data_IF_250150650673
#
_entry.id   IF_250150650673
#
_cell.length_a   1.000
_cell.length_b   1.000
_cell.length_c   1.000
_cell.angle_alpha   90.00
_cell.angle_beta   90.00
_cell.angle_gamma   90.00
#
_symmetry.space_group_name_H-M   'P 1'
#
loop_
_entity.id
_entity.type
_entity.pdbx_description
1 polymer ?
#
# COMPACT_ATOMS: atom_id res chain seq x y z
N UNK A 1 -7.97 -18.38 22.59
CA UNK A 1 -6.70 -19.45 22.91
C UNK A 1 -5.68 -18.33 23.29
N UNK A 2 -4.72 -18.19 22.21
CA UNK A 2 -3.53 -17.09 22.01
C UNK A 2 -3.40 -16.00 22.99
N UNK A 3 -4.07 -15.25 23.37
CA UNK A 3 -3.80 -13.99 24.37
C UNK A 3 -3.31 -14.89 25.86
N UNK A 4 -4.56 -16.13 26.54
CA UNK A 4 -4.26 -17.00 27.68
C UNK A 4 -2.74 -17.20 27.46
N UNK A 5 -2.49 -17.93 26.19
CA UNK A 5 -0.97 -18.51 25.83
C UNK A 5 0.24 -17.68 26.11
N UNK A 6 -0.05 -16.28 25.48
CA UNK A 6 1.08 -15.45 25.63
C UNK A 6 1.22 -14.98 27.21
N UNK A 7 0.01 -14.16 28.01
CA UNK A 7 0.16 -14.04 29.57
C UNK A 7 1.17 -15.03 30.11
N UNK A 8 0.72 -16.46 30.08
CA UNK A 8 1.68 -17.97 30.42
C UNK A 8 2.94 -17.93 29.92
N UNK A 9 3.09 -17.60 28.53
CA UNK A 9 4.73 -17.71 28.33
C UNK A 9 5.33 -16.00 28.52
N UNK A 10 4.50 -15.15 29.44
CA UNK A 10 5.42 -14.61 29.95
C UNK A 10 5.97 -14.46 31.45
N UNK A 11 5.11 -15.13 31.98
CA UNK A 11 5.35 -15.26 33.36
C UNK A 11 6.92 -15.41 33.91
N UNK A 12 7.71 -16.02 33.22
CA UNK A 12 9.28 -16.05 33.41
C UNK A 12 9.72 -14.61 33.18
N UNK A 13 9.66 -13.48 32.69
CA UNK A 13 9.82 -12.51 32.02
C UNK A 13 9.37 -11.79 33.68
N UNK A 14 8.20 -11.75 33.95
CA UNK A 14 7.76 -10.75 34.80
C UNK A 14 8.33 -11.27 36.64
N UNK A 15 8.43 -12.66 36.50
CA UNK A 15 9.31 -12.63 37.76
C UNK A 15 10.81 -12.31 37.60
N UNK A 16 11.81 -12.12 36.91
CA UNK A 16 12.46 -11.48 36.34
C UNK A 16 12.62 -10.07 36.92
N UNK A 17 11.69 -9.18 36.36
CA UNK A 17 11.34 -7.95 36.59
C UNK A 17 10.74 -7.54 38.12
N UNK A 18 10.51 -8.80 38.93
CA UNK A 18 10.22 -8.81 40.36
C UNK A 18 11.59 -9.10 41.40
N UNK A 19 12.86 -9.74 40.11
CA UNK A 19 13.81 -10.36 40.89
C UNK A 19 14.17 -9.53 42.09
N UNK A 20 14.32 -8.39 42.49
CA UNK A 20 14.59 -7.23 43.36
C UNK A 20 14.33 -7.22 44.71
N UNK A 21 12.47 -7.52 44.48
CA UNK A 21 11.43 -7.77 45.32
C UNK A 21 11.61 -9.44 45.98
N UNK A 22 11.74 -10.22 44.87
CA UNK A 22 11.65 -11.56 45.26
C UNK A 22 13.01 -11.99 46.09
N UNK A 23 13.61 -11.50 45.64
CA UNK A 23 15.17 -11.93 46.85
C UNK A 23 15.19 -11.83 48.26
N UNK A 24 14.23 -10.96 48.56
CA UNK A 24 14.16 -10.57 49.83
C UNK A 24 12.86 -11.75 50.61
N UNK A 25 11.50 -11.75 49.48
CA UNK A 25 10.34 -12.42 49.93
C UNK A 25 11.21 -14.14 50.19
N UNK A 26 12.03 -15.02 49.05
CA UNK A 26 11.45 -16.38 48.62
C UNK A 26 12.34 -16.07 49.66
N UNK A 27 12.22 -17.57 50.82
CA UNK A 27 13.90 -18.18 51.91
C UNK A 27 14.54 -18.93 51.13
N UNK A 28 15.19 -19.18 50.35
CA UNK A 28 16.06 -20.09 49.27
C UNK A 28 17.57 -19.48 49.46
N UNK A 29 18.76 -20.48 49.69
CA UNK A 29 20.15 -20.13 49.28
C UNK A 29 20.28 -19.53 48.41
N UNK A 30 21.37 -17.99 48.23
CA UNK A 30 21.85 -17.23 47.59
C UNK A 30 21.89 -18.17 46.44
N UNK A 31 22.94 -18.91 46.23
CA UNK A 31 23.61 -19.47 45.07
C UNK A 31 22.10 -19.98 44.15
N UNK A 32 21.22 -20.76 44.71
CA UNK A 32 20.13 -21.36 44.25
C UNK A 32 19.16 -19.95 43.43
N UNK A 33 18.84 -18.78 44.14
CA UNK A 33 18.45 -17.42 43.36
C UNK A 33 19.38 -17.01 42.11
N UNK A 34 20.46 -16.78 42.63
CA UNK A 34 21.20 -16.47 41.30
C UNK A 34 21.07 -16.93 40.15
N UNK A 35 21.26 -18.68 40.09
CA UNK A 35 20.85 -19.44 39.28
C UNK A 35 19.54 -19.35 38.83
N UNK A 36 18.61 -18.93 39.38
CA UNK A 36 17.27 -19.03 38.80
C UNK A 36 17.66 -17.65 38.35
N UNK A 37 17.88 -16.19 38.73
CA UNK A 37 17.77 -15.36 37.99
C UNK A 37 18.60 -15.49 36.29
N UNK A 38 19.87 -15.85 36.39
CA UNK A 38 20.27 -16.48 35.26
C UNK A 38 19.05 -16.88 34.00
N UNK A 39 18.55 -17.69 34.47
CA UNK A 39 17.76 -18.62 33.70
C UNK A 39 16.66 -17.97 33.35
N UNK A 40 16.22 -17.28 34.23
CA UNK A 40 15.19 -16.40 33.56
C UNK A 40 15.33 -15.40 32.61
N UNK A 41 16.85 -14.45 33.02
CA UNK A 41 17.61 -13.74 31.87
C UNK A 41 17.55 -14.27 30.57
N UNK A 42 18.13 -15.36 30.68
CA UNK A 42 18.30 -16.45 29.45
C UNK A 42 16.98 -16.51 28.43
N UNK A 43 15.86 -16.97 29.41
CA UNK A 43 14.69 -17.14 28.80
C UNK A 43 14.17 -16.14 28.62
N UNK A 44 14.32 -14.64 29.46
CA UNK A 44 13.77 -13.52 28.73
C UNK A 44 14.40 -12.64 27.46
N UNK A 45 15.47 -13.64 26.87
CA UNK A 45 16.78 -13.01 25.91
C UNK A 45 16.00 -13.91 24.82
N UNK A 46 15.52 -15.19 25.00
CA UNK A 46 15.30 -16.25 24.11
C UNK A 46 13.72 -15.60 23.69
N UNK A 47 12.94 -15.35 24.71
CA UNK A 47 11.32 -15.16 24.78
C UNK A 47 11.76 -13.34 23.80
N UNK A 48 12.48 -12.52 23.73
CA UNK A 48 12.56 -11.23 22.96
C UNK A 48 12.83 -11.53 22.07
N UNK A 49 13.86 -12.62 21.03
CA UNK A 49 14.57 -12.73 19.94
C UNK A 49 13.69 -13.97 19.28
N UNK A 50 12.88 -14.89 19.67
CA UNK A 50 12.51 -15.72 19.62
C UNK A 50 11.29 -15.70 18.50
N UNK A 51 10.72 -16.21 17.83
CA UNK A 51 9.57 -15.81 16.78
C UNK A 51 8.41 -16.43 17.31
N UNK A 52 7.08 -15.89 17.57
CA UNK A 52 5.99 -15.83 18.07
C UNK A 52 4.81 -16.02 17.31
N UNK A 53 5.42 -15.61 16.13
CA UNK A 53 4.17 -15.89 14.64
C UNK A 53 3.77 -17.16 14.47
N UNK A 54 2.82 -17.04 13.68
CA UNK A 54 1.87 -18.11 13.29
C UNK A 54 3.02 -19.14 12.65
N UNK A 55 2.77 -20.30 12.57
CA UNK A 55 3.56 -21.27 11.51
C UNK A 55 3.16 -21.66 10.26
N UNK A 56 3.73 -21.59 9.26
CA UNK A 56 2.97 -21.41 7.90
C UNK A 56 2.70 -20.16 7.21
N UNK A 57 2.91 -19.09 8.20
CA UNK A 57 2.78 -17.81 7.69
C UNK A 57 3.94 -17.10 6.57
N UNK A 58 4.14 -16.96 5.46
CA UNK A 58 5.16 -16.33 4.84
C UNK A 58 6.15 -15.53 6.09
N UNK A 59 7.66 -15.29 5.73
CA UNK A 59 8.56 -14.97 6.85
C UNK A 59 8.71 -13.23 7.56
N UNK A 60 7.87 -12.58 6.41
CA UNK A 60 7.52 -11.07 6.97
C UNK A 60 6.42 -11.35 7.41
N UNK A 61 5.41 -11.92 7.20
CA UNK A 61 3.98 -11.42 8.06
C UNK A 61 3.92 -12.30 9.40
N UNK A 62 5.23 -13.18 9.29
CA UNK A 62 4.72 -13.89 10.58
C UNK A 62 6.11 -13.13 11.53
N UNK A 63 6.74 -12.60 11.40
CA UNK A 63 7.56 -11.64 11.90
C UNK A 63 6.78 -10.11 12.39
N UNK A 64 5.96 -9.96 11.68
CA UNK A 64 5.11 -8.75 12.01
C UNK A 64 4.01 -9.60 13.27
N UNK A 65 3.21 -10.39 13.05
CA UNK A 65 2.33 -11.03 13.86
C UNK A 65 3.42 -11.30 15.45
N UNK A 66 4.27 -11.69 15.42
CA UNK A 66 5.20 -12.09 15.94
C UNK A 66 5.73 -10.71 17.12
N UNK A 67 5.90 -9.87 16.15
CA UNK A 67 6.71 -8.04 16.72
C UNK A 67 5.01 -7.72 17.27
N UNK A 68 3.97 -7.46 17.18
CA UNK A 68 2.99 -7.48 17.82
C UNK A 68 2.60 -8.39 18.39
N UNK A 69 2.57 -9.91 19.19
CA UNK A 69 2.11 -10.18 20.17
C UNK A 69 3.11 -10.35 21.05
N UNK A 70 4.47 -9.97 21.09
CA UNK A 70 5.77 -9.47 21.74
C UNK A 70 4.98 -7.85 22.81
N UNK A 71 5.01 -7.10 21.57
CA UNK A 71 4.37 -5.90 21.94
C UNK A 71 3.37 -5.71 22.85
N UNK A 72 2.47 -6.88 22.66
CA UNK A 72 1.01 -6.99 23.42
C UNK A 72 1.50 -7.78 24.43
N UNK A 73 2.31 -8.51 24.75
CA UNK A 73 2.82 -9.09 25.96
C UNK A 73 3.45 -8.27 26.71
N UNK A 74 4.36 -7.16 25.94
CA UNK A 74 4.82 -6.01 27.31
C UNK A 74 3.98 -4.91 27.40
N UNK A 75 3.29 -4.45 27.15
CA UNK A 75 2.31 -3.41 27.33
C UNK A 75 1.32 -4.13 28.52
N UNK A 76 0.62 -6.01 28.36
CA UNK A 76 0.49 -6.05 29.35
C UNK A 76 1.23 -6.60 30.62
N UNK A 77 2.56 -6.37 30.78
CA UNK A 77 3.09 -6.78 31.95
C UNK A 77 3.10 -5.18 32.34
N UNK A 78 3.35 -4.52 31.70
CA UNK A 78 3.86 -2.97 32.32
C UNK A 78 2.62 -2.75 33.40
N UNK A 79 1.48 -2.90 32.98
CA UNK A 79 -0.16 -3.17 34.07
C UNK A 79 0.29 -3.70 34.63
N UNK A 80 0.78 -4.90 34.68
CA UNK A 80 0.62 -6.02 35.53
C UNK A 80 1.76 -5.41 37.10
N UNK A 81 3.08 -4.50 36.12
CA UNK A 81 3.75 -4.52 37.27
C UNK A 81 3.48 -3.12 38.11
N UNK A 82 2.42 -2.19 37.11
CA UNK A 82 2.50 -1.08 37.69
C UNK A 82 1.58 -1.53 39.18
N UNK A 83 0.62 -2.87 39.08
CA UNK A 83 -0.55 -3.07 40.40
C UNK A 83 0.51 -4.00 41.37
N UNK A 84 1.35 -4.56 40.75
CA UNK A 84 2.64 -5.30 41.60
C UNK A 84 3.50 -4.00 42.53
N UNK A 85 3.66 -3.01 41.68
CA UNK A 85 4.72 -1.75 42.59
C UNK A 85 3.73 -1.35 43.60
N UNK A 86 2.81 -1.09 43.46
CA UNK A 86 1.46 -0.32 44.40
C UNK A 86 1.31 -1.64 45.22
N UNK A 87 1.28 -3.25 45.18
CA UNK A 87 1.22 -4.11 46.54
C UNK A 87 2.20 -4.22 46.81
N UNK A 88 3.95 -4.13 46.70
CA UNK A 88 5.18 -3.92 47.38
C UNK A 88 4.95 -3.08 48.50
N UNK A 89 4.24 -1.64 48.29
CA UNK A 89 4.11 -0.72 48.61
C UNK A 89 3.78 -0.81 50.35
N UNK A 90 3.04 -1.56 50.08
CA UNK A 90 2.08 -2.46 51.58
C UNK A 90 3.33 -3.73 52.17
N UNK A 91 4.49 -3.53 51.66
CA UNK A 91 5.18 -4.83 52.02
C UNK A 91 6.16 -4.51 52.81
N UNK A 92 6.99 -5.70 53.61
CA UNK A 92 7.78 -4.78 54.88
C UNK A 92 9.69 -4.91 53.97
N UNK A 93 9.14 -4.43 52.73
CA UNK A 93 9.97 -4.22 51.92
C UNK A 93 11.33 -2.78 51.99
N UNK A 94 12.27 -2.23 52.10
CA UNK A 94 12.85 -1.54 52.12
C UNK A 94 12.34 -0.29 50.88
N UNK A 95 12.92 0.91 51.49
CA UNK A 95 12.71 1.42 49.84
C UNK A 95 13.56 1.86 49.10
N UNK A 96 14.79 1.14 49.48
CA UNK A 96 15.52 0.90 48.27
C UNK A 96 15.53 0.13 46.93
N UNK A 97 15.09 -0.90 47.90
CA UNK A 97 14.29 -2.15 47.25
C UNK A 97 12.57 -2.25 46.59
N UNK A 98 12.39 -1.36 46.99
CA UNK A 98 10.86 -0.60 45.87
C UNK A 98 11.67 -0.10 44.98
N UNK A 99 12.24 0.89 45.12
CA UNK A 99 13.16 1.67 44.08
C UNK A 99 13.83 0.29 42.79
N UNK A 100 14.67 -0.49 43.34
CA UNK A 100 15.48 -1.55 42.71
C UNK A 100 14.24 -2.38 41.47
N UNK A 101 13.17 -3.14 42.57
CA UNK A 101 12.17 -3.33 41.90
C UNK A 101 11.59 -2.63 40.57
N UNK A 102 11.34 -1.56 40.83
CA UNK A 102 10.19 -0.27 40.12
C UNK A 102 11.21 -0.04 38.90
N UNK A 103 12.55 0.24 39.31
CA UNK A 103 13.39 0.29 37.83
C UNK A 103 14.12 -0.83 37.21
N UNK A 104 13.92 -1.97 37.62
CA UNK A 104 14.24 -3.15 37.26
C UNK A 104 12.72 -3.33 36.12
N UNK A 105 11.67 -3.45 36.60
CA UNK A 105 10.36 -3.73 36.27
C UNK A 105 10.05 -2.96 34.88
N UNK A 106 10.16 -1.84 34.85
CA UNK A 106 10.49 -0.97 33.94
C UNK A 106 11.62 -0.53 32.88
N UNK A 107 13.04 -1.17 32.71
CA UNK A 107 13.67 -1.81 32.40
C UNK A 107 13.48 -2.92 31.38
N UNK A 108 12.99 -3.95 32.31
CA UNK A 108 12.68 -5.08 31.45
C UNK A 108 11.73 -5.03 30.36
N UNK A 109 10.34 -4.71 30.76
CA UNK A 109 9.19 -4.05 30.52
C UNK A 109 9.22 -3.20 28.92
N UNK A 110 9.88 -2.07 28.98
CA UNK A 110 10.50 -1.29 28.13
C UNK A 110 11.42 -2.11 26.82
N UNK A 111 12.01 -2.73 27.31
CA UNK A 111 13.07 -3.41 26.61
C UNK A 111 11.96 -4.77 25.76
N UNK A 112 11.36 -5.61 26.33
CA UNK A 112 10.23 -5.93 25.51
C UNK A 112 9.30 -5.57 24.79
N UNK A 113 9.09 -4.16 24.94
CA UNK A 113 8.14 -3.61 24.16
C UNK A 113 9.07 -2.93 22.87
N UNK A 114 10.48 -2.62 22.97
CA UNK A 114 11.08 -2.12 22.13
C UNK A 114 11.42 -3.47 21.05
N UNK A 115 11.31 -4.84 21.70
CA UNK A 115 11.91 -5.57 21.03
C UNK A 115 10.29 -6.03 19.74
N UNK A 116 9.32 -5.81 20.37
CA UNK A 116 8.46 -5.90 19.54
C UNK A 116 8.28 -4.51 18.71
N UNK A 117 8.59 -3.35 18.82
CA UNK A 117 8.21 -2.43 18.07
C UNK A 117 9.53 -2.79 16.81
N UNK A 118 10.78 -3.40 17.11
CA UNK A 118 11.98 -3.37 15.91
C UNK A 118 11.64 -4.36 14.96
N UNK A 119 10.42 -5.23 15.34
CA UNK A 119 9.89 -6.41 14.51
C UNK A 119 9.13 -5.88 14.01
N UNK A 120 7.90 -4.55 14.32
CA UNK A 120 6.95 -4.18 13.54
C UNK A 120 7.63 -3.21 12.43
N UNK A 121 8.61 -2.51 12.91
CA UNK A 121 9.24 -1.36 12.33
C UNK A 121 9.82 -2.40 10.65
N UNK A 122 10.62 -3.59 11.23
CA UNK A 122 11.37 -4.10 10.37
C UNK A 122 10.25 -4.53 8.88
N UNK A 123 8.88 -4.95 9.47
CA UNK A 123 7.98 -5.58 8.53
C UNK A 123 7.08 -4.71 8.17
N UNK A 124 6.43 -3.95 8.62
CA UNK A 124 4.83 -3.43 8.85
C UNK A 124 5.21 -2.33 7.85
N UNK A 125 4.20 -2.37 6.45
CA UNK A 125 3.94 -1.63 5.58
C UNK A 125 3.09 -0.34 5.86
N UNK A 126 2.22 -1.15 7.02
CA UNK A 126 0.95 0.11 7.26
C UNK A 126 1.21 1.27 8.61
N UNK A 127 1.93 1.11 9.04
CA UNK A 127 2.37 1.96 9.81
C UNK A 127 2.67 2.90 9.58
N UNK A 128 2.18 4.38 9.71
CA UNK A 128 2.23 5.67 9.39
C UNK A 128 3.61 6.09 9.87
N UNK A 129 4.34 6.82 9.28
CA UNK A 129 6.00 7.36 9.14
C UNK A 129 5.72 8.38 10.47
N UNK A 130 4.82 9.38 10.80
CA UNK A 130 3.88 9.69 12.13
C UNK A 130 4.06 9.17 13.17
N UNK A 131 3.89 8.01 13.31
CA UNK A 131 4.03 6.82 14.68
C UNK A 131 5.49 6.88 14.67
N UNK A 132 6.39 6.61 14.00
CA UNK A 132 7.59 6.22 14.06
C UNK A 132 8.56 7.88 14.82
N UNK A 133 8.45 8.98 13.67
CA UNK A 133 8.58 10.03 14.28
C UNK A 133 8.25 10.47 15.53
N UNK A 134 6.46 10.68 16.25
CA UNK A 134 6.06 10.53 17.57
C UNK A 134 7.29 9.46 18.18
N UNK A 135 6.59 8.18 18.15
CA UNK A 135 7.98 7.20 19.20
C UNK A 135 9.41 7.51 19.28
N UNK A 136 10.17 8.33 18.22
CA UNK A 136 11.74 8.79 18.19
C UNK A 136 11.82 9.79 19.82
N UNK A 137 10.64 11.17 19.60
CA UNK A 137 10.96 12.23 20.23
C UNK A 137 10.49 11.79 21.49
N UNK A 138 9.64 10.79 21.75
CA UNK A 138 8.47 10.59 22.79
C UNK A 138 8.72 9.14 23.84
N UNK A 139 9.65 8.43 23.73
CA UNK A 139 9.92 6.82 23.80
C UNK A 139 10.29 6.97 25.57
N UNK A 140 10.91 8.20 26.03
CA UNK A 140 11.15 8.08 27.12
C UNK A 140 9.54 8.63 27.93
N UNK A 141 8.31 9.13 27.53
CA UNK A 141 7.19 9.45 28.35
C UNK A 141 6.36 8.45 27.98
N UNK A 142 6.03 7.48 29.13
CA UNK A 142 5.46 6.14 29.35
C UNK A 142 3.81 6.52 29.02
N UNK A 143 2.87 7.50 29.37
CA UNK A 143 1.98 7.77 29.00
C UNK A 143 2.06 7.87 27.23
N UNK A 144 2.70 8.83 26.58
CA UNK A 144 2.34 8.43 25.46
C UNK A 144 3.02 7.48 24.24
N UNK A 145 3.34 6.63 25.21
CA UNK A 145 3.92 5.28 25.00
C UNK A 145 2.77 4.36 24.86
N UNK A 146 2.12 4.56 25.45
CA UNK A 146 0.81 3.70 25.72
C UNK A 146 -0.26 4.11 24.40
N UNK A 147 -0.11 5.11 23.81
CA UNK A 147 -1.14 5.54 22.76
C UNK A 147 -0.02 5.09 21.52
N UNK A 148 1.08 5.25 21.06
CA UNK A 148 2.16 4.81 20.29
C UNK A 148 1.89 3.15 20.29
N UNK A 149 1.90 2.80 21.23
CA UNK A 149 2.14 1.50 21.10
C UNK A 149 0.79 0.58 20.53
N UNK A 150 -0.38 1.46 20.60
CA UNK A 150 -1.41 0.93 20.35
C UNK A 150 -1.72 1.31 19.09
N UNK A 151 -1.25 2.49 18.73
CA UNK A 151 -1.21 2.46 17.04
C UNK A 151 -0.13 1.34 16.25
N UNK A 152 1.02 1.15 16.94
CA UNK A 152 1.91 0.33 16.18
C UNK A 152 0.94 -1.18 16.44
N UNK A 153 0.34 -1.55 17.92
CA UNK A 153 0.14 -2.89 17.50
C UNK A 153 -1.47 -3.15 16.67
N UNK A 154 -2.15 -2.30 16.81
CA UNK A 154 -3.67 -2.01 15.85
C UNK A 154 -2.98 -2.22 14.16
N UNK A 155 -2.52 -1.78 14.06
CA UNK A 155 -1.72 -1.71 12.47
C UNK A 155 -1.23 -2.96 11.97
N UNK A 156 -0.36 -2.80 13.07
CA UNK A 156 0.50 -4.49 12.70
C UNK A 156 -0.41 -5.60 12.83
N UNK A 157 -1.37 -5.70 13.72
CA UNK A 157 -2.52 -6.83 13.55
C UNK A 157 -3.06 -6.79 12.48
N UNK A 158 -4.01 -5.48 11.94
CA UNK A 158 -4.35 -5.10 10.80
C UNK A 158 -4.04 -5.74 9.38
N UNK A 159 -2.88 -5.56 9.53
CA UNK A 159 -1.79 -5.49 8.09
C UNK A 159 -1.40 -7.74 8.29
N UNK A 160 -1.50 -8.04 9.33
CA UNK A 160 -1.44 -9.36 9.39
C UNK A 160 -2.28 -9.67 9.52
N UNK A 161 -3.68 -9.68 9.77
CA UNK A 161 -4.89 -10.48 9.20
C UNK A 161 -5.33 -10.03 7.97
N UNK A 162 -5.23 -9.30 7.44
CA UNK A 162 -5.78 -8.69 6.14
C UNK A 162 -4.86 -9.44 5.10
N UNK A 163 -3.07 -9.57 5.29
CA UNK A 163 -2.32 -9.77 4.51
C UNK A 163 -2.32 -11.53 4.61
N UNK A 164 -2.80 -12.21 5.63
CA UNK A 164 -3.27 -13.55 5.94
C UNK A 164 -4.14 -13.86 5.12
N UNK A 165 -5.36 -13.63 5.53
CA UNK A 165 -6.63 -13.86 4.85
C UNK A 165 -6.01 -13.63 3.16
N UNK A 166 -5.49 -12.74 2.36
CA UNK A 166 -5.29 -12.76 1.02
C UNK A 166 -4.12 -13.93 0.66
N UNK A 167 -3.11 -14.34 1.51
CA UNK A 167 -2.82 -15.03 0.96
C UNK A 167 -3.20 -16.55 1.20
N UNK A 168 -4.04 -16.97 2.14
CA UNK A 168 -5.09 -18.50 2.90
C UNK A 168 -6.37 -18.39 1.09
N UNK A 169 -6.83 -17.02 0.58
CA UNK A 169 -7.54 -17.06 -0.37
C UNK A 169 -6.68 -17.23 -1.58
N UNK A 170 -5.79 -16.95 -1.86
CA UNK A 170 -5.19 -17.23 -2.99
C UNK A 170 -4.61 -18.57 -3.19
N UNK A 171 -4.16 -19.25 -2.42
CA UNK A 171 -4.01 -20.60 -1.71
C UNK A 171 -4.67 -21.53 -2.41
N UNK A 172 -6.30 -21.12 -1.81
CA UNK A 172 -7.61 -21.40 -1.90
C UNK A 172 -7.83 -21.46 -3.64
N UNK A 173 -7.84 -20.47 -4.25
CA UNK A 173 -7.75 -19.69 -5.81
C UNK A 173 -6.38 -20.68 -6.81
N UNK A 174 -5.42 -21.32 -5.91
CA UNK A 174 -4.65 -21.50 -7.03
C UNK A 174 -4.45 -22.48 -8.11
N UNK A 175 -5.47 -23.46 -7.87
CA UNK A 175 -5.52 -24.85 -9.27
C UNK A 175 -6.76 -24.35 -9.69
N UNK A 176 -7.57 -22.77 -9.76
CA UNK A 176 -8.58 -22.62 -10.50
C UNK A 176 -8.26 -21.55 -11.77
N UNK A 177 -7.08 -20.83 -11.67
CA UNK A 177 -6.41 -20.26 -12.43
C UNK A 177 -7.30 -18.91 -12.69
N UNK A 178 -7.92 -18.36 -11.77
CA UNK A 178 -9.24 -17.75 -11.92
C UNK A 178 -8.93 -16.15 -13.25
N UNK A 179 -7.58 -15.61 -12.75
CA UNK A 179 -7.16 -14.49 -14.04
C UNK A 179 -6.66 -14.84 -15.34
N UNK A 180 -6.39 -16.49 -15.55
CA UNK A 180 -6.11 -16.78 -16.83
C UNK A 180 -6.76 -16.35 -18.04
N UNK A 181 -6.97 -15.48 -18.74
CA UNK A 181 -7.73 -14.97 -19.93
C UNK A 181 -7.12 -15.83 -20.84
N UNK A 182 -7.75 -15.68 -22.11
CA UNK A 182 -7.22 -16.23 -23.65
C UNK A 182 -6.08 -15.45 -23.78
N UNK A 183 -6.09 -13.95 -24.38
CA UNK A 183 -5.42 -13.22 -24.29
C UNK A 183 -4.49 -12.41 -23.45
N UNK A 184 -3.35 -12.44 -23.25
CA UNK A 184 -1.94 -11.41 -22.45
C UNK A 184 -2.75 -10.32 -21.83
N UNK A 185 -2.27 -9.78 -20.82
CA UNK A 185 -2.72 -8.30 -20.12
C UNK A 185 -1.55 -7.36 -20.43
N UNK A 186 -1.95 -6.14 -21.37
CA UNK A 186 -1.16 -5.17 -20.93
C UNK A 186 -1.45 -4.15 -20.30
N UNK A 187 -0.56 -3.88 -19.49
CA UNK A 187 -0.67 -2.91 -18.42
C UNK A 187 -0.30 -1.50 -18.99
N UNK A 188 -1.09 -0.31 -19.27
CA UNK A 188 -0.43 0.64 -19.71
C UNK A 188 -0.70 2.13 -19.07
N UNK A 189 0.17 2.28 -18.18
CA UNK A 189 0.83 3.52 -17.01
C UNK A 189 0.12 4.89 -17.81
N UNK A 190 -0.32 5.51 -16.82
CA UNK A 190 -0.39 7.40 -17.14
C UNK A 190 0.87 7.95 -17.30
N UNK A 191 0.30 9.36 -16.44
CA UNK A 191 1.45 10.55 -16.86
C UNK A 191 2.08 10.22 -15.14
N UNK A 192 3.53 10.77 -15.19
CA UNK A 192 4.34 11.14 -13.85
C UNK A 192 5.19 9.96 -13.28
N UNK A 193 5.37 8.66 -13.72
CA UNK A 193 5.32 7.57 -13.01
C UNK A 193 5.44 6.30 -14.56
N UNK A 194 6.65 5.28 -14.31
CA UNK A 194 6.64 4.50 -15.36
C UNK A 194 7.02 3.31 -15.03
N UNK A 195 6.20 1.87 -16.06
CA UNK A 195 6.89 0.47 -15.07
C UNK A 195 7.72 0.29 -15.15
N UNK A 196 8.81 0.61 -13.56
CA UNK A 196 9.64 0.55 -13.41
C UNK A 196 10.35 -0.94 -12.69
N UNK A 197 11.49 -1.27 -12.80
CA UNK A 197 11.94 -3.45 -12.44
C UNK A 197 11.88 -2.99 -10.72
N UNK A 198 12.16 -1.56 -10.70
CA UNK A 198 12.37 -0.91 -9.04
C UNK A 198 11.11 -1.04 -7.91
N UNK A 199 10.67 -0.15 -8.79
CA UNK A 199 9.54 0.21 -8.11
C UNK A 199 7.90 -0.07 -9.16
N UNK A 200 7.84 -0.83 -9.03
CA UNK A 200 5.85 -1.04 -9.99
C UNK A 200 5.47 0.33 -9.66
N UNK A 201 4.84 0.90 -10.93
CA UNK A 201 3.49 1.67 -11.34
C UNK A 201 2.09 0.88 -10.06
N UNK A 202 2.43 0.00 -10.70
CA UNK A 202 0.97 -1.10 -9.82
C UNK A 202 0.74 -1.58 -8.63
N UNK A 203 2.11 -1.39 -8.29
CA UNK A 203 2.37 -1.66 -6.65
C UNK A 203 2.23 -3.34 -6.84
N UNK A 204 1.20 -3.84 -6.21
CA UNK A 204 0.81 -5.19 -5.54
C UNK A 204 0.32 -6.10 -6.74
N UNK A 205 -0.50 -5.44 -7.82
CA UNK A 205 -1.39 -5.81 -9.03
C UNK A 205 -0.62 -6.90 -9.41
N UNK A 206 0.23 -6.84 -10.44
CA UNK A 206 1.27 -7.70 -11.11
C UNK A 206 0.84 -8.79 -10.23
N UNK A 207 2.03 -8.93 -9.47
CA UNK A 207 2.28 -10.18 -8.86
C UNK A 207 0.68 -10.75 -8.07
N UNK A 208 0.11 -10.65 -7.86
CA UNK A 208 -1.10 -10.94 -7.49
C UNK A 208 -1.77 -11.70 -9.15
N UNK A 209 -2.10 -10.79 -10.14
CA UNK A 209 -2.81 -11.33 -11.09
C UNK A 209 -2.29 -12.68 -11.69
N UNK A 210 -1.09 -12.50 -11.65
CA UNK A 210 0.52 -13.77 -11.81
C UNK A 210 0.08 -14.73 -11.05
N UNK A 211 -0.07 -14.66 -9.78
CA UNK A 211 -0.40 -15.83 -8.61
C UNK A 211 -1.79 -16.19 -9.42
N UNK A 212 -2.65 -15.52 -9.72
CA UNK A 212 -4.05 -16.36 -9.94
C UNK A 212 -4.04 -16.56 -11.73
N UNK A 213 -2.79 -16.69 -12.45
CA UNK A 213 -2.72 -17.60 -13.43
C UNK A 213 -2.64 -16.34 -14.88
N UNK A 214 -2.54 -15.17 -14.41
CA UNK A 214 -2.37 -14.11 -15.82
C UNK A 214 -0.91 -14.31 -15.88
N UNK A 215 -0.96 -14.03 -17.52
CA UNK A 215 0.21 -13.78 -18.17
C UNK A 215 -0.32 -11.92 -18.35
N UNK A 216 1.03 -10.90 -17.59
CA UNK A 216 0.94 -9.75 -18.04
C UNK A 216 2.32 -8.79 -17.99
N UNK A 217 2.17 -8.18 -19.21
CA UNK A 217 2.77 -7.60 -19.78
C UNK A 217 2.85 -5.48 -19.57
N UNK A 218 3.95 -5.25 -19.77
CA UNK A 218 3.99 -3.84 -19.28
C UNK A 218 3.87 -3.37 -20.73
N UNK A 219 3.34 -1.66 -20.82
CA UNK A 219 3.06 -0.67 -22.06
C UNK A 219 4.66 -0.37 -22.49
N UNK A 220 5.27 0.12 -21.25
CA UNK A 220 6.83 0.72 -21.27
C UNK A 220 7.01 1.82 -22.17
N UNK A 221 6.06 2.85 -22.24
CA UNK A 221 5.96 3.96 -22.74
C UNK A 221 6.68 5.28 -22.02
N UNK A 222 6.60 6.35 -22.58
CA UNK A 222 7.48 7.51 -22.14
C UNK A 222 6.65 8.18 -20.96
N UNK A 223 6.61 8.16 -19.66
CA UNK A 223 5.80 8.43 -18.39
C UNK A 223 4.97 9.96 -19.04
N UNK A 224 6.16 10.86 -19.76
CA UNK A 224 5.66 12.52 -19.54
C UNK A 224 4.87 12.93 -21.09
N UNK A 225 5.44 12.02 -22.34
CA UNK A 225 5.04 12.51 -23.30
C UNK A 225 3.89 12.68 -24.27
N UNK A 226 3.71 13.13 -25.20
CA UNK A 226 2.48 13.84 -26.17
C UNK A 226 2.26 12.15 -26.48
N UNK A 227 0.16 12.53 -26.23
CA UNK A 227 -0.48 11.16 -26.42
C UNK A 227 0.16 10.41 -27.48
N UNK A 228 -0.03 11.05 -28.77
CA UNK A 228 0.56 10.47 -30.00
C UNK A 228 1.73 9.69 -29.66
N UNK A 229 2.68 10.09 -29.66
CA UNK A 229 4.62 9.53 -29.31
C UNK A 229 4.04 8.45 -28.47
N UNK A 230 2.99 8.72 -27.02
CA UNK A 230 2.98 7.53 -26.33
C UNK A 230 2.31 6.26 -26.73
N UNK A 231 1.52 6.32 -27.83
CA UNK A 231 0.83 5.90 -28.35
C UNK A 231 1.63 4.74 -29.24
N UNK A 232 2.54 5.65 -30.30
CA UNK A 232 3.29 4.75 -30.92
C UNK A 232 4.03 3.65 -30.37
N UNK A 233 5.02 3.77 -29.11
CA UNK A 233 5.22 3.04 -28.30
C UNK A 233 4.50 1.96 -28.02
N UNK A 234 2.96 2.27 -27.47
CA UNK A 234 2.17 0.94 -26.83
C UNK A 234 2.05 0.14 -28.19
N UNK A 235 1.89 0.85 -29.33
CA UNK A 235 1.59 0.30 -30.69
C UNK A 235 2.43 -0.81 -31.26
N UNK A 236 3.57 -0.18 -30.77
CA UNK A 236 5.16 -0.97 -30.94
C UNK A 236 5.16 -2.41 -29.93
N UNK A 237 4.65 -2.14 -28.66
CA UNK A 237 4.49 -2.59 -27.36
C UNK A 237 3.24 -3.95 -27.63
N UNK A 238 2.29 -3.56 -28.47
CA UNK A 238 1.36 -4.22 -28.64
C UNK A 238 1.76 -5.79 -29.87
N UNK A 239 2.25 -5.14 -30.62
CA UNK A 239 3.29 -6.18 -31.77
C UNK A 239 4.32 -6.91 -31.01
N UNK A 240 4.78 -6.46 -30.57
CA UNK A 240 6.39 -7.24 -29.64
C UNK A 240 5.45 -8.04 -28.50
N UNK A 241 4.62 -7.78 -27.80
CA UNK A 241 3.62 -8.87 -26.71
C UNK A 241 3.56 -9.92 -27.97
N UNK A 242 2.37 -9.65 -29.03
CA UNK A 242 1.87 -10.90 -30.07
C UNK A 242 3.16 -11.53 -30.82
N UNK A 243 3.82 -10.95 -30.67
CA UNK A 243 5.60 -11.77 -31.56
C UNK A 243 6.12 -12.64 -30.54
N UNK A 244 6.10 -11.78 -29.36
CA UNK A 244 6.84 -13.15 -27.95
C UNK A 244 5.66 -14.09 -27.63
N UNK A 245 4.09 -13.98 -27.54
CA UNK A 245 3.51 -14.89 -26.90
C UNK A 245 3.06 -15.74 -28.12
N UNK A 246 2.46 -14.98 -29.05
CA UNK A 246 1.81 -15.90 -30.45
C UNK A 246 0.54 -15.73 -30.57
N UNK A 247 0.12 -14.60 -29.20
CA UNK A 247 -1.25 -14.84 -29.32
C UNK A 247 -1.80 -13.85 -30.08
N UNK A 248 -3.33 -13.87 -30.72
CA UNK A 248 -3.89 -12.84 -31.61
C UNK A 248 -4.08 -11.92 -31.29
N UNK A 249 -4.11 -11.70 -29.56
CA UNK A 249 -4.44 -9.95 -29.49
C UNK A 249 -4.22 -9.95 -27.97
N UNK A 250 -4.64 -8.72 -27.23
CA UNK A 250 -3.54 -8.23 -26.29
C UNK A 250 -5.56 -8.04 -25.57
N UNK A 251 -5.11 -8.00 -23.98
CA UNK A 251 -6.38 -7.38 -22.98
C UNK A 251 -5.68 -6.48 -22.54
N UNK A 252 -6.05 -4.74 -22.86
CA UNK A 252 -5.60 -4.07 -22.25
C UNK A 252 -5.97 -2.89 -21.23
N UNK A 253 -5.19 -3.31 -19.90
CA UNK A 253 -5.69 -2.19 -18.98
C UNK A 253 -4.70 -1.01 -18.98
N UNK A 254 -5.34 0.15 -19.00
CA UNK A 254 -5.07 1.22 -18.86
C UNK A 254 -5.06 2.28 -17.68
N UNK A 255 -4.61 2.50 -16.87
CA UNK A 255 -4.38 3.59 -15.70
C UNK A 255 -4.58 5.41 -16.11
N UNK A 256 -5.02 6.54 -16.15
CA UNK A 256 -5.25 7.59 -15.83
C UNK A 256 -4.96 8.40 -17.67
N UNK A 257 -3.56 8.63 -18.42
CA UNK A 257 -3.12 9.10 -19.41
C UNK A 257 -3.20 8.15 -20.01
N UNK A 258 -2.83 6.63 -19.77
CA UNK A 258 -2.35 5.76 -20.60
C UNK A 258 -3.63 4.96 -20.95
N UNK A 259 -4.92 5.03 -20.72
CA UNK A 259 -6.30 5.08 -21.60
C UNK A 259 -6.06 5.84 -22.57
N UNK A 260 -5.80 7.20 -22.77
CA UNK A 260 -5.93 8.41 -24.09
C UNK A 260 -4.81 7.47 -25.06
N UNK A 261 -3.52 7.03 -24.48
CA UNK A 261 -2.35 6.28 -25.23
C UNK A 261 -3.43 5.31 -25.95
N UNK A 262 -3.88 4.40 -25.57
CA UNK A 262 -4.28 3.04 -25.92
C UNK A 262 -5.52 3.37 -26.65
N UNK A 263 -6.34 4.07 -26.56
CA UNK A 263 -7.49 4.38 -27.69
C UNK A 263 -6.75 5.14 -28.94
N UNK A 264 -6.23 6.07 -28.66
CA UNK A 264 -5.12 6.43 -30.03
C UNK A 264 -4.78 5.45 -30.79
N UNK A 265 -3.35 4.74 -29.84
CA UNK A 265 -3.01 3.61 -30.35
C UNK A 265 -3.94 2.61 -31.52
N UNK A 266 -5.58 2.37 -30.56
CA UNK A 266 -6.72 1.99 -31.53
C UNK A 266 -6.97 2.12 -32.21
N UNK A 267 -7.71 3.07 -32.62
CA UNK A 267 -7.89 4.11 -33.57
C UNK A 267 -7.11 4.43 -35.01
N UNK A 268 -5.71 5.35 -34.23
CA UNK A 268 -5.16 5.60 -35.21
C UNK A 268 -4.05 4.83 -36.02
N UNK A 269 -3.57 4.13 -35.15
CA UNK A 269 -2.66 3.59 -35.31
C UNK A 269 -2.64 2.17 -35.55
N UNK A 270 -3.98 1.54 -35.80
CA UNK A 270 -4.35 0.51 -36.43
C UNK A 270 -4.33 -0.88 -35.61
N UNK A 271 -4.35 -0.40 -34.36
CA UNK A 271 -4.18 -2.02 -33.08
C UNK A 271 -5.23 -2.29 -32.47
N UNK A 272 -6.59 -1.63 -33.14
CA UNK A 272 -7.46 -2.33 -33.51
C UNK A 272 -7.61 -4.14 -33.39
N UNK A 273 -7.43 -4.79 -34.33
CA UNK A 273 -7.07 -5.83 -34.98
C UNK A 273 -6.32 -6.83 -33.60
N UNK A 274 -5.76 -5.79 -33.19
CA UNK A 274 -4.39 -6.65 -31.93
C UNK A 274 -4.85 -6.29 -30.84
N UNK A 275 -5.91 -5.59 -30.54
CA UNK A 275 -6.71 -5.80 -29.08
C UNK A 275 -7.75 -6.41 -29.06
N UNK A 276 -8.14 -6.79 -27.78
CA UNK A 276 -9.42 -7.45 -27.54
C UNK A 276 -10.59 -6.46 -26.78
N UNK A 277 -9.80 -5.92 -25.99
CA UNK A 277 -10.54 -5.21 -24.90
C UNK A 277 -9.74 -4.19 -24.35
N UNK A 278 -9.93 -2.76 -24.10
CA UNK A 278 -9.75 -1.36 -23.34
C UNK A 278 -10.48 -1.60 -22.12
N UNK A 279 -9.84 -1.93 -21.12
CA UNK A 279 -10.41 -1.20 -19.78
C UNK A 279 -9.46 -0.33 -19.27
N UNK A 280 -10.48 1.11 -18.85
CA UNK A 280 -9.64 2.24 -18.54
C UNK A 280 -10.05 2.70 -17.06
N UNK A 281 -8.94 3.06 -16.39
CA UNK A 281 -9.06 3.36 -14.94
C UNK A 281 -8.38 4.94 -14.49
N UNK A 282 -9.63 5.89 -14.47
CA UNK A 282 -9.91 6.98 -13.82
C UNK A 282 -8.76 7.86 -15.08
N UNK A 283 -9.27 7.37 -16.26
CA UNK A 283 -8.75 8.12 -17.62
C UNK A 283 -9.28 9.53 -17.56
N UNK A 284 -8.39 10.47 -17.85
CA UNK A 284 -9.18 12.04 -17.97
C UNK A 284 -9.91 11.83 -20.10
N UNK A 285 -10.83 10.84 -20.04
CA UNK A 285 -11.50 11.23 -21.51
C UNK A 285 -11.82 12.32 -21.99
N UNK A 286 -12.24 13.44 -21.42
CA UNK A 286 -12.53 14.98 -21.97
C UNK A 286 -11.62 15.76 -20.86
N UNK A 287 -10.49 14.86 -20.46
CA UNK A 287 -9.61 16.03 -19.53
C UNK A 287 -9.84 16.59 -18.36
N UNK A 288 -8.67 17.67 -17.89
CA UNK A 288 -8.69 18.04 -16.60
C UNK A 288 -8.83 19.37 -16.41
N UNK A 289 -10.10 20.08 -16.13
CA UNK A 289 -10.57 21.61 -16.34
C UNK A 289 -9.83 22.20 -15.34
N UNK A 290 -9.21 22.09 -14.36
CA UNK A 290 -8.36 22.42 -13.48
C UNK A 290 -6.67 22.62 -13.27
N UNK A 291 -6.40 21.56 -14.73
CA UNK A 291 -5.09 21.92 -15.38
C UNK A 291 -4.84 22.84 -16.26
N UNK A 292 -6.20 23.63 -16.97
CA UNK A 292 -6.27 24.32 -17.76
C UNK A 292 -5.91 25.62 -17.15
N UNK A 293 -6.70 25.94 -15.73
CA UNK A 293 -6.57 26.87 -15.18
C UNK A 293 -5.41 26.86 -14.33
N UNK A 294 -4.90 26.17 -13.82
CA UNK A 294 -2.69 25.81 -13.26
C UNK A 294 -2.48 26.40 -14.81
N UNK A 295 -1.97 26.19 -15.69
CA UNK A 295 -1.80 26.31 -16.96
C UNK A 295 -1.65 28.05 -17.18
N UNK A 296 -2.61 27.93 -17.12
CA UNK A 296 -3.20 29.87 -17.25
C UNK A 296 -2.83 30.69 -16.02
N UNK A 297 -2.41 30.35 -15.02
CA UNK A 297 -2.24 30.84 -13.37
C UNK A 297 -0.88 31.39 -13.00
N UNK A 298 0.23 29.94 -13.38
CA UNK A 298 1.49 29.49 -13.29
C UNK A 298 2.50 30.50 -14.05
N UNK A 299 3.17 31.35 -13.97
CA UNK A 299 4.22 32.10 -14.35
C UNK A 299 4.92 30.73 -16.07
N UNK A 300 4.95 31.46 -16.81
CA UNK A 300 6.15 30.63 -17.82
C UNK A 300 7.21 29.69 -17.57
N UNK A 301 8.16 31.04 -16.53
CA UNK A 301 8.90 30.43 -15.96
C UNK A 301 9.25 29.89 -14.90
N UNK A 302 8.36 29.49 -14.10
CA UNK A 302 7.71 28.35 -13.30
C UNK A 302 7.87 26.98 -13.93
N UNK A 303 7.00 27.36 -14.94
CA UNK A 303 6.45 26.32 -15.92
C UNK A 303 7.97 25.43 -16.18
N UNK A 304 8.31 26.39 -17.18
CA UNK A 304 9.60 26.05 -17.61
C UNK A 304 10.74 25.13 -16.68
N UNK A 305 10.68 25.85 -15.27
CA UNK A 305 11.64 25.61 -14.19
C UNK A 305 11.19 23.77 -14.04
N UNK A 306 10.17 23.90 -13.67
CA UNK A 306 9.17 22.34 -13.26
C UNK A 306 9.35 21.19 -14.45
N UNK A 307 9.22 21.71 -15.40
CA UNK A 307 9.59 21.10 -17.09
C UNK A 307 10.92 20.31 -17.03
N UNK A 308 12.28 21.02 -17.16
CA UNK A 308 13.31 21.06 -17.07
C UNK A 308 14.08 20.36 -16.15
N UNK A 309 12.94 20.31 -14.94
CA UNK A 309 13.60 19.44 -13.69
C UNK A 309 12.80 18.17 -13.90
N UNK A 310 11.85 17.59 -14.07
CA UNK A 310 10.94 16.11 -14.28
C UNK A 310 11.79 16.26 -16.05
N UNK A 311 12.14 16.52 -16.81
CA UNK A 311 12.87 15.83 -18.49
C UNK A 311 13.79 15.47 -17.55
N UNK A 312 14.50 16.38 -17.33
CA UNK A 312 16.31 16.06 -16.83
C UNK A 312 15.61 14.38 -15.42
N UNK A 313 15.55 14.61 -14.46
CA UNK A 313 14.73 13.19 -13.89
C UNK A 313 14.56 11.86 -14.54
N UNK A 314 13.79 12.42 -15.40
CA UNK A 314 13.42 11.12 -16.57
C UNK A 314 14.20 10.29 -17.26
N UNK A 315 14.76 11.61 -17.70
CA UNK A 315 16.13 11.15 -18.46
C UNK A 315 17.14 10.29 -17.96
N UNK A 316 17.73 11.03 -16.75
CA UNK A 316 18.49 10.04 -15.90
C UNK A 316 18.00 8.63 -15.29
N UNK A 317 16.51 8.72 -15.66
CA UNK A 317 15.64 7.61 -14.95
C UNK A 317 15.17 6.28 -16.77
N UNK A 318 15.71 6.50 -17.88
CA UNK A 318 15.67 5.75 -18.84
C UNK A 318 14.66 6.12 -19.87
N UNK A 319 14.43 7.71 -19.63
CA UNK A 319 12.98 8.24 -20.83
C UNK A 319 13.78 8.52 -21.97
N UNK A 320 13.88 8.37 -23.29
CA UNK A 320 14.70 9.20 -24.35
C UNK A 320 14.33 9.99 -24.55
N UNK A 321 12.94 11.12 -24.72
CA UNK A 321 13.11 11.93 -24.68
C UNK A 321 12.07 12.57 -24.21
N UNK A 322 11.94 12.85 -23.07
CA UNK A 322 10.49 13.18 -22.15
C UNK A 322 9.97 14.38 -22.15
N UNK A 323 8.83 14.63 -22.42
CA UNK A 323 8.15 16.18 -22.60
C UNK A 323 7.04 16.39 -21.73
N UNK A 324 7.85 16.99 -20.11
CA UNK A 324 6.36 16.99 -19.13
C UNK A 324 5.19 18.30 -19.33
N UNK A 325 5.70 19.21 -19.90
CA UNK A 325 4.93 20.14 -20.16
C UNK A 325 3.90 19.60 -21.18
N UNK A 326 4.17 19.03 -22.30
CA UNK A 326 3.31 18.29 -23.63
C UNK A 326 2.76 17.87 -23.36
N UNK A 327 2.89 16.58 -22.29
CA UNK A 327 2.28 15.78 -21.94
C UNK A 327 1.28 16.35 -20.58
N UNK A 328 1.40 17.59 -20.20
CA UNK A 328 0.22 17.60 -19.17
C UNK A 328 -0.89 19.03 -20.17
N UNK A 329 -0.31 19.80 -21.15
CA UNK A 329 -0.81 19.93 -22.35
C UNK A 329 -2.03 19.41 -22.71
N UNK A 330 -1.82 18.30 -23.31
CA UNK A 330 -2.55 16.69 -23.48
C UNK A 330 -3.65 16.49 -22.70
N UNK A 331 -3.24 17.03 -21.51
CA UNK A 331 -4.36 16.33 -20.66
C UNK A 331 -5.21 17.60 -20.23
N UNK A 332 -5.22 18.33 -20.48
CA UNK A 332 -6.74 19.93 -20.42
C UNK A 332 -7.74 19.54 -20.95
N UNK A 333 -8.31 19.93 -20.24
CA UNK A 333 -10.13 19.50 -21.36
C UNK A 333 -10.39 19.80 -22.47
N UNK A 334 -9.62 21.31 -23.11
CA UNK A 334 -9.57 21.44 -24.67
C UNK A 334 -9.37 20.23 -25.01
N UNK A 335 -8.10 19.57 -25.11
CA UNK A 335 -7.37 19.10 -26.00
C UNK A 335 -7.59 17.30 -26.27
N UNK A 336 -8.05 17.17 -24.97
CA UNK A 336 -8.88 16.04 -24.48
C UNK A 336 -10.20 15.76 -25.08
N UNK A 337 -10.52 16.42 -25.24
CA UNK A 337 -12.09 17.09 -25.70
C UNK A 337 -11.89 16.52 -26.94
N UNK A 338 -11.04 17.59 -28.12
CA UNK A 338 -10.75 17.54 -28.97
C UNK A 338 -9.96 16.03 -29.71
N UNK A 339 -9.28 15.60 -29.02
CA UNK A 339 -8.71 14.16 -29.04
C UNK A 339 -10.06 13.12 -29.23
N UNK A 340 -10.64 13.40 -27.77
CA UNK A 340 -11.71 12.55 -27.61
C UNK A 340 -12.87 12.15 -29.15
N UNK A 341 -12.77 13.67 -29.64
CA UNK A 341 -13.92 13.72 -30.81
C UNK A 341 -13.25 12.97 -32.05
N UNK A 342 -11.55 13.26 -32.15
CA UNK A 342 -11.41 12.43 -33.12
C UNK A 342 -10.69 10.66 -32.87
N UNK A 343 -11.35 10.81 -31.78
CA UNK A 343 -10.69 8.96 -31.53
C UNK A 343 -11.72 7.98 -31.20
N UNK A 344 -12.58 7.75 -32.59
CA UNK A 344 -13.66 6.96 -32.16
C UNK A 344 -13.51 5.46 -31.58
N UNK A 345 -14.21 5.01 -30.97
CA UNK A 345 -14.01 3.85 -30.73
C UNK A 345 -14.18 2.52 -31.75
N UNK A 346 -13.43 1.22 -32.04
CA UNK A 346 -13.72 0.78 -32.86
C UNK A 346 -14.38 -1.10 -32.66
N UNK A 347 -15.22 -1.07 -33.49
CA UNK A 347 -16.35 -2.21 -33.42
C UNK A 347 -15.54 -3.32 -33.33
N UNK A 348 -14.26 -3.33 -33.68
CA UNK A 348 -13.35 -4.94 -33.25
C UNK A 348 -13.23 -4.65 -31.55
N UNK A 349 -13.21 -3.90 -30.82
CA UNK A 349 -12.73 -4.01 -29.56
C UNK A 349 -14.07 -3.54 -28.70
N UNK A 350 -13.73 -4.37 -27.41
CA UNK A 350 -14.78 -3.98 -26.34
C UNK A 350 -13.85 -3.27 -25.17
N UNK A 351 -15.27 -1.90 -25.29
CA UNK A 351 -14.30 -0.99 -24.24
C UNK A 351 -15.03 -0.70 -22.70
N UNK A 352 -14.19 -0.55 -21.83
CA UNK A 352 -14.93 -0.52 -20.76
C UNK A 352 -14.04 0.63 -19.76
N UNK A 353 -14.86 1.44 -18.95
CA UNK A 353 -14.23 2.29 -18.02
C UNK A 353 -14.67 2.10 -16.83
N UNK A 354 -13.48 2.61 -15.80
CA UNK A 354 -13.49 2.60 -14.18
C UNK A 354 -13.04 3.78 -13.85
N UNK A 355 -13.99 4.18 -12.61
CA UNK A 355 -14.10 5.76 -12.48
C UNK A 355 -13.63 5.86 -10.75
N UNK A 356 -13.07 5.72 -9.45
CA UNK A 356 -12.72 6.44 -8.45
C UNK A 356 -13.46 7.90 -8.50
N UNK A 357 -13.63 7.68 -7.05
CA UNK A 357 -13.75 8.80 -6.37
C UNK A 357 -13.25 8.96 -5.12
N UNK A 358 -12.57 10.27 -4.72
CA UNK A 358 -12.54 10.27 -3.14
C UNK A 358 -13.88 11.36 -2.55
N UNK A 359 -14.68 10.83 -1.29
CA UNK A 359 -15.17 11.27 -0.34
C UNK A 359 -14.77 12.68 0.50
N UNK A 360 -13.58 13.00 0.68
CA UNK A 360 -12.95 14.21 1.24
C UNK A 360 -11.68 14.72 0.68
N UNK A 361 -10.78 15.46 1.72
CA UNK A 361 -9.61 15.99 1.35
C UNK A 361 -8.56 15.24 2.25
N UNK A 362 -8.92 14.52 3.01
CA UNK A 362 -7.79 13.55 3.88
C UNK A 362 -7.93 12.05 2.92
N UNK A 363 -8.71 11.99 1.86
CA UNK A 363 -8.53 10.61 1.38
C UNK A 363 -7.18 10.23 0.84
N UNK A 364 -6.52 11.06 0.69
CA UNK A 364 -5.12 10.84 0.01
C UNK A 364 -4.12 11.91 0.61
N UNK A 365 -2.62 11.67 0.65
CA UNK A 365 -2.05 13.00 1.06
C UNK A 365 -1.83 13.96 -0.20
N UNK A 366 -0.64 14.50 -0.32
CA UNK A 366 -0.41 15.13 -1.08
C UNK A 366 0.29 14.59 -2.48
N UNK A 367 -0.01 15.13 -3.55
CA UNK A 367 -0.46 16.24 -4.51
C UNK A 367 -2.27 16.31 -4.50
N UNK A 368 -2.99 14.74 -4.45
CA UNK A 368 -4.04 14.43 -4.53
C UNK A 368 -5.29 15.17 -3.69
N UNK A 369 -4.60 15.58 -2.25
CA UNK A 369 -5.67 16.24 -1.70
C UNK A 369 -5.90 17.64 -2.18
N UNK A 370 -4.85 18.22 -2.49
CA UNK A 370 -4.83 19.77 -3.16
C UNK A 370 -5.89 19.48 -4.87
N UNK A 371 -5.43 18.54 -5.49
CA UNK A 371 -6.68 18.57 -6.80
C UNK A 371 -7.69 18.09 -6.41
N UNK A 372 -8.24 17.11 -5.35
CA UNK A 372 -9.44 17.50 -5.07
C UNK A 372 -10.37 18.41 -4.70
N UNK A 373 -9.62 19.14 -3.91
CA UNK A 373 -9.99 20.79 -3.78
C UNK A 373 -10.41 21.43 -5.19
N UNK A 374 -9.54 21.60 -5.87
CA UNK A 374 -9.03 22.25 -7.18
C UNK A 374 -10.14 21.52 -8.13
N UNK A 375 -10.31 20.14 -7.99
CA UNK A 375 -11.38 19.63 -9.03
C UNK A 375 -13.19 20.00 -8.52
N UNK A 376 -13.10 19.83 -7.28
CA UNK A 376 -14.70 20.59 -6.84
C UNK A 376 -15.85 20.97 -7.23
N UNK A 377 -14.79 22.53 -7.70
CA UNK A 377 -16.12 23.25 -8.33
C UNK A 377 -16.60 22.37 -9.96
N UNK A 378 -15.84 21.65 -10.59
CA UNK A 378 -15.74 21.64 -11.97
C UNK A 378 -16.52 20.06 -12.32
N UNK A 379 -17.15 19.24 -11.30
CA UNK A 379 -17.57 18.06 -11.08
C UNK A 379 -18.61 17.43 -10.45
N UNK A 380 -19.42 16.35 -9.89
CA UNK A 380 -19.84 16.30 -8.58
C UNK A 380 -19.00 15.02 -8.42
N UNK A 381 -17.67 14.88 -8.16
CA UNK A 381 -17.02 14.30 -8.00
C UNK A 381 -15.36 13.76 -8.51
N UNK A 382 -14.44 13.40 -7.52
CA UNK A 382 -13.24 13.49 -8.55
C UNK A 382 -12.50 12.73 -7.45
N UNK A 383 -11.57 12.01 -7.87
CA UNK A 383 -10.23 11.23 -7.59
C UNK A 383 -9.02 11.92 -7.14
N UNK A 384 -9.07 12.99 -6.75
CA UNK A 384 -8.04 13.96 -6.58
C UNK A 384 -6.88 14.90 -8.14
N UNK A 385 -7.76 14.08 -9.19
CA UNK A 385 -7.29 14.61 -10.20
C UNK A 385 -8.05 14.68 -10.83
N UNK A 386 -9.08 13.39 -11.80
CA UNK A 386 -9.88 13.49 -12.70
C UNK A 386 -11.29 13.56 -12.02
N UNK A 387 -12.14 14.21 -13.01
CA UNK A 387 -13.75 14.45 -12.78
C UNK A 387 -14.61 13.10 -12.87
N UNK A 388 -15.47 12.72 -12.33
CA UNK A 388 -16.34 11.56 -12.46
C UNK A 388 -16.88 11.58 -14.00
N UNK A 389 -17.10 13.26 -14.05
CA UNK A 389 -17.76 13.36 -15.72
C UNK A 389 -16.29 12.77 -16.94
N UNK A 390 -15.25 12.87 -16.42
CA UNK A 390 -14.00 12.82 -17.33
C UNK A 390 -13.78 11.53 -17.26
N UNK A 391 -14.03 10.42 -16.26
CA UNK A 391 -13.35 9.35 -16.33
C UNK A 391 -14.36 8.71 -16.33
N UNK A 392 -15.78 9.04 -16.38
CA UNK A 392 -16.64 7.64 -16.84
C UNK A 392 -16.68 7.84 -18.62
N UNK A 393 -16.95 6.99 -19.34
CA UNK A 393 -16.30 6.95 -20.76
C UNK A 393 -17.48 5.54 -21.68
N UNK A 394 -18.11 5.97 -22.33
CA UNK A 394 -18.92 4.55 -22.94
C UNK A 394 -19.78 4.22 -22.29
N UNK A 395 -20.90 3.37 -22.82
CA UNK A 395 -21.69 2.58 -22.18
C UNK A 395 -21.18 1.60 -20.92
N UNK A 396 -20.33 0.89 -21.45
CA UNK A 396 -19.98 0.09 -20.21
C UNK A 396 -18.95 0.95 -18.94
N UNK A 397 -19.63 1.49 -18.72
CA UNK A 397 -18.71 2.44 -17.38
C UNK A 397 -19.46 1.95 -15.81
N UNK A 398 -18.49 2.13 -14.93
CA UNK A 398 -18.51 1.44 -13.73
C UNK A 398 -18.10 2.33 -12.55
N UNK A 399 -18.56 3.07 -11.88
CA UNK A 399 -17.63 3.35 -10.13
C UNK A 399 -17.00 2.50 -9.12
N UNK A 400 -16.43 2.63 -8.74
CA UNK A 400 -15.67 1.99 -7.78
C UNK A 400 -16.55 2.19 -6.58
N UNK A 401 -17.69 1.55 -5.76
CA UNK A 401 -18.67 1.86 -4.60
C UNK A 401 -17.54 1.60 -3.68
N UNK A 402 -17.37 2.94 -2.55
CA UNK A 402 -16.84 2.59 -1.60
C UNK A 402 -17.34 3.22 -0.15
N UNK A 403 -18.12 2.37 0.51
CA UNK A 403 -19.15 3.24 1.24
C UNK A 403 -18.71 3.77 2.77
N UNK A 404 -16.84 4.15 3.02
CA UNK A 404 -16.10 4.67 4.14
C UNK A 404 -16.00 6.37 3.58
N UNK A 405 -16.11 7.34 4.74
CA UNK A 405 -15.03 8.25 4.75
C UNK A 405 -14.55 8.92 3.90
N UNK A 406 -13.45 7.79 3.28
CA UNK A 406 -12.31 7.92 2.89
C UNK A 406 -12.59 8.29 1.21
N UNK A 407 -12.99 7.19 0.70
CA UNK A 407 -13.23 6.97 -1.16
C UNK A 407 -11.77 6.85 -1.56
N UNK A 408 -11.67 6.75 -2.89
CA UNK A 408 -10.89 6.07 -3.00
C UNK A 408 -9.77 6.72 -4.20
N UNK A 409 -8.50 7.23 -4.33
CA UNK A 409 -7.91 8.45 -5.20
C UNK A 409 -7.47 8.06 -6.11
N UNK A 410 -7.04 8.78 -6.98
CA UNK A 410 -6.15 8.40 -8.06
C UNK A 410 -5.22 7.21 -8.02
N UNK A 411 -4.49 7.50 -6.56
CA UNK A 411 -2.94 7.04 -6.44
C UNK A 411 -3.68 5.76 -5.71
N UNK A 412 -4.40 5.34 -5.41
CA UNK A 412 -4.94 4.23 -4.84
C UNK A 412 -5.81 2.76 -5.55
N UNK A 413 -6.07 3.07 -6.85
CA UNK A 413 -6.31 1.99 -7.92
C UNK A 413 -5.24 1.36 -8.63
N UNK A 414 -4.09 2.07 -8.36
CA UNK A 414 -2.20 2.09 -8.54
C UNK A 414 -1.76 1.27 -7.21
N UNK A 415 -2.24 1.60 -6.70
CA UNK A 415 -1.53 0.62 -5.35
C UNK A 415 -0.60 1.94 -5.03
N UNK A 416 -0.71 2.75 -5.09
CA UNK A 416 0.94 3.85 -4.92
C UNK A 416 1.62 3.82 -3.59
N UNK A 417 0.96 3.68 -2.41
CA UNK A 417 1.33 3.59 -1.31
C UNK A 417 1.38 2.23 -0.88
N UNK A 418 0.47 1.05 -1.68
CA UNK A 418 0.89 0.10 -0.63
C UNK A 418 -0.13 0.26 0.21
N UNK A 419 -1.16 0.79 0.56
CA UNK A 419 -1.90 1.14 1.72
C UNK A 419 -3.55 0.16 1.57
N UNK A 420 -3.10 -0.34 3.11
CA UNK A 420 -4.34 -1.50 3.17
C UNK A 420 -5.94 -0.86 3.26
N UNK A 421 -6.76 -0.39 2.35
CA UNK A 421 -7.73 0.30 2.76
C UNK A 421 -9.47 -0.71 3.42
N UNK A 422 -9.39 0.01 4.25
CA UNK A 422 -10.66 -0.64 4.18
C UNK A 422 -11.69 -0.89 3.68
N UNK A 423 -12.21 -2.30 2.83
CA UNK A 423 -13.49 -2.51 2.44
C UNK A 423 -13.24 -1.60 1.16
N UNK A 424 -11.91 -2.35 0.32
CA UNK A 424 -11.22 -1.73 -0.76
C UNK A 424 -9.84 -2.88 -0.93
N UNK A 425 -10.14 -3.61 -1.43
CA UNK A 425 -8.43 -4.44 -1.43
C UNK A 425 -8.40 -4.08 -3.22
N UNK A 426 -7.29 -2.80 -3.59
CA UNK A 426 -7.31 -3.06 -5.37
C UNK A 426 -6.46 -4.30 -5.44
N UNK A 427 -6.27 -5.21 -5.08
CA UNK A 427 -5.92 -6.53 -5.65
C UNK A 427 -7.20 -7.53 -6.62
N UNK A 428 -7.69 -7.24 -4.99
CA UNK A 428 -8.72 -8.44 -5.82
C UNK A 428 -10.00 -7.48 -6.84
N UNK A 429 -9.70 -5.98 -6.91
CA UNK A 429 -10.47 -5.41 -7.73
C UNK A 429 -9.85 -5.51 -9.25
N UNK A 430 -8.97 -5.33 -9.44
CA UNK A 430 -8.09 -5.76 -10.67
C UNK A 430 -8.37 -7.79 -10.70
N UNK A 431 -8.52 -8.05 -9.72
CA UNK A 431 -8.65 -9.66 -9.77
C UNK A 431 -10.33 -10.16 -10.80
N UNK A 432 -10.92 -9.32 -10.16
CA UNK A 432 -12.33 -9.50 -10.20
C UNK A 432 -12.38 -8.89 -12.08
N UNK A 433 -11.97 -7.65 -12.11
CA UNK A 433 -11.64 -7.00 -13.79
C UNK A 433 -10.86 -8.28 -14.42
N UNK A 434 -9.91 -9.19 -13.97
CA UNK A 434 -9.29 -10.52 -15.12
C UNK A 434 -10.35 -11.73 -15.07
N UNK A 435 -10.88 -11.72 -13.84
CA UNK A 435 -12.15 -12.67 -14.09
C UNK A 435 -13.56 -12.71 -15.03
N UNK A 436 -13.31 -11.37 -14.82
CA UNK A 436 -14.80 -11.18 -15.86
C UNK A 436 -14.05 -10.71 -17.27
N UNK A 437 -13.10 -10.58 -17.44
CA UNK A 437 -12.65 -10.77 -18.92
C UNK A 437 -12.22 -12.24 -19.11
N UNK A 438 -11.88 -13.04 -18.60
CA UNK A 438 -11.80 -14.59 -18.92
C UNK A 438 -13.06 -15.45 -18.94
N UNK A 439 -14.08 -15.02 -18.21
CA UNK A 439 -15.55 -15.34 -18.15
C UNK A 439 -16.09 -15.13 -19.42
N UNK A 440 -15.91 -13.88 -19.77
CA UNK A 440 -16.66 -13.33 -21.25
C UNK A 440 -15.59 -13.82 -22.68
N UNK A 441 -14.67 -14.85 -22.01
CA UNK A 441 -14.10 -15.42 -23.56
C UNK A 441 -12.80 -14.27 -24.20
N UNK A 442 -12.30 -13.70 -23.56
CA UNK A 442 -10.81 -12.76 -23.78
C UNK A 442 -9.78 -13.51 -22.73
#
# INVERSE_FOLDING_TARGET
MKKIRGTFLSIPVLLLANAPALWKLIDINSLLKTLIIILLALYTLVFMFKSHGRKGSHGKIRRLDSGAFVLGCGVLQSVIQFIIVIVLCFTKLNGWRLLANALCAYAITTLLCLSGIVRIAASARQVKILWYVILLFTWYIPLVNCIVFRKFYKAARSEYYFEQAKLDLDAARKENEICKTKYPILMVHGIFFRDWQVINYWGRVPNELIRNGAEVYYGKQQSANKVSVSATEVAERIKEVIAETGAEKVNIIAHSKGGLDSRYAISHLGMDKYVATLTTINTPHYGCKFVDMLLGKIPESIQSFVDRKYNKLFTALGDKDPSFLDGVYDLTYKNCSELNASTPDSQLVSYRSVMSKMNSIRSAGFPLNIGYLLNKPYGNGNDGLVTVESGLYGENSKMIEHKGKRGISHGDVIDLFRENIKDFDVREFYVDIVKELKEQGF
#
